data_IF_116773428692
#
_entry.id   IF_116773428692
#
_cell.length_a   1.000
_cell.length_b   1.000
_cell.length_c   1.000
_cell.angle_alpha   90.00
_cell.angle_beta   90.00
_cell.angle_gamma   90.00
#
_symmetry.space_group_name_H-M   'P 1'
#
loop_
_entity.id
_entity.type
_entity.pdbx_description
1 polymer ?
#
# COMPACT_ATOMS: atom_id res chain seq x y z
N UNK A 1 1.10 12.82 -27.36
CA UNK A 1 1.78 11.07 -27.32
C UNK A 1 0.40 10.19 -26.65
N UNK A 2 0.60 8.67 -27.38
CA UNK A 2 -0.64 7.98 -26.49
C UNK A 2 0.56 7.16 -25.68
N UNK A 3 -0.51 6.36 -24.04
CA UNK A 3 0.26 5.43 -23.43
C UNK A 3 -0.20 4.64 -23.57
N UNK A 4 0.75 3.39 -24.01
CA UNK A 4 0.76 1.92 -23.97
C UNK A 4 1.13 1.26 -22.74
N UNK A 5 0.32 0.00 -22.29
CA UNK A 5 0.63 -0.82 -21.88
C UNK A 5 1.99 -1.30 -21.70
N UNK A 6 2.27 -2.01 -20.15
CA UNK A 6 3.91 -2.70 -20.33
C UNK A 6 3.73 -3.98 -21.43
N UNK A 7 2.98 -4.38 -21.11
CA UNK A 7 2.06 -5.44 -22.61
C UNK A 7 2.66 -5.22 -23.76
N UNK A 8 2.54 -4.42 -23.71
CA UNK A 8 2.52 -3.60 -25.75
C UNK A 8 4.24 -3.23 -25.69
N UNK A 9 4.94 -3.04 -24.80
CA UNK A 9 6.07 -2.94 -24.71
C UNK A 9 6.65 -4.14 -25.05
N UNK A 10 6.28 -5.06 -24.65
CA UNK A 10 6.26 -6.47 -24.54
C UNK A 10 6.87 -7.28 -26.15
N UNK A 11 5.41 -6.49 -26.62
CA UNK A 11 5.58 -6.72 -28.32
C UNK A 11 6.72 -6.30 -28.94
N UNK A 12 7.09 -5.42 -28.67
CA UNK A 12 8.24 -4.59 -29.42
C UNK A 12 9.77 -4.91 -28.45
N UNK A 13 9.72 -5.49 -27.13
CA UNK A 13 10.85 -5.47 -26.72
C UNK A 13 11.14 -6.85 -26.15
N UNK A 14 12.25 -7.38 -26.05
CA UNK A 14 12.76 -8.72 -25.52
C UNK A 14 11.94 -9.54 -23.95
N UNK A 15 11.05 -10.26 -24.24
CA UNK A 15 10.94 -10.83 -22.97
C UNK A 15 11.65 -11.69 -22.02
N UNK A 16 12.19 -11.62 -21.01
CA UNK A 16 13.02 -11.99 -20.31
C UNK A 16 12.61 -13.03 -19.34
N UNK A 17 11.58 -12.84 -18.64
CA UNK A 17 10.75 -13.68 -17.92
C UNK A 17 9.53 -13.94 -18.11
N UNK A 18 8.72 -14.89 -17.85
CA UNK A 18 7.43 -14.93 -18.27
C UNK A 18 6.85 -15.75 -16.71
N UNK A 19 5.74 -15.46 -15.99
CA UNK A 19 5.06 -16.70 -15.04
C UNK A 19 3.47 -16.83 -16.00
N UNK A 20 3.57 -17.71 -16.32
CA UNK A 20 1.99 -17.96 -17.76
C UNK A 20 1.20 -18.22 -16.93
N UNK A 21 0.86 -18.49 -15.59
CA UNK A 21 0.21 -18.31 -14.61
C UNK A 21 -0.58 -17.46 -13.94
N UNK A 22 0.16 -15.82 -14.26
CA UNK A 22 -0.35 -14.84 -13.86
C UNK A 22 -0.02 -14.09 -15.15
N UNK A 23 0.50 -14.22 -16.03
CA UNK A 23 1.42 -13.26 -16.89
C UNK A 23 2.24 -12.05 -16.29
N UNK A 24 2.87 -12.36 -15.38
CA UNK A 24 4.18 -11.71 -14.93
C UNK A 24 4.85 -11.79 -15.86
N UNK A 25 5.27 -10.87 -16.10
CA UNK A 25 6.48 -10.62 -17.51
C UNK A 25 7.53 -9.50 -16.57
N UNK A 26 8.82 -9.69 -17.23
CA UNK A 26 10.30 -8.81 -17.27
C UNK A 26 10.10 -7.81 -18.61
N UNK A 27 10.20 -7.07 -19.22
CA UNK A 27 10.75 -6.16 -20.14
C UNK A 27 12.12 -5.89 -20.06
N UNK A 28 13.03 -5.68 -21.17
CA UNK A 28 13.97 -4.86 -21.45
C UNK A 28 13.90 -3.28 -21.75
N UNK A 29 14.10 -2.56 -21.81
CA UNK A 29 13.66 -0.97 -22.16
C UNK A 29 15.02 -0.20 -22.67
N UNK A 30 15.34 0.54 -23.70
CA UNK A 30 16.60 1.58 -24.05
C UNK A 30 16.49 2.57 -24.14
N UNK A 31 17.11 2.88 -23.76
CA UNK A 31 17.54 4.77 -24.01
C UNK A 31 16.07 5.15 -23.59
N UNK A 32 16.14 5.29 -21.87
CA UNK A 32 14.62 5.25 -21.08
C UNK A 32 14.50 6.68 -20.46
N UNK A 33 13.29 7.80 -20.73
CA UNK A 33 13.24 8.65 -19.79
C UNK A 33 12.42 8.11 -18.98
N UNK A 34 12.52 8.60 -17.19
CA UNK A 34 11.46 8.26 -16.25
C UNK A 34 10.77 9.82 -16.57
N UNK A 35 9.39 10.06 -16.82
CA UNK A 35 8.81 11.10 -16.83
C UNK A 35 7.15 11.38 -15.04
N UNK A 36 7.49 11.68 -14.70
CA UNK A 36 6.28 11.84 -13.63
C UNK A 36 6.91 11.42 -12.26
N UNK A 37 5.88 11.46 -11.26
CA UNK A 37 6.74 10.74 -10.03
C UNK A 37 5.21 9.57 -9.68
N UNK A 38 6.10 8.81 -8.85
CA UNK A 38 5.32 7.58 -8.15
C UNK A 38 4.64 8.43 -6.13
N UNK A 39 3.58 8.85 -7.18
CA UNK A 39 2.76 9.16 -5.66
C UNK A 39 1.91 8.16 -5.68
N UNK A 40 1.04 8.41 -4.74
CA UNK A 40 0.46 7.37 -3.91
C UNK A 40 -0.41 5.74 -5.00
N UNK A 41 -0.74 6.67 -6.52
CA UNK A 41 -0.60 5.62 -7.71
C UNK A 41 0.43 5.92 -8.39
N UNK A 42 0.78 5.12 -8.77
CA UNK A 42 2.16 5.36 -10.30
C UNK A 42 1.66 6.35 -11.17
N UNK A 43 1.77 7.76 -10.98
CA UNK A 43 2.10 8.52 -11.94
C UNK A 43 2.86 8.57 -12.93
N UNK A 44 4.23 8.01 -12.81
CA UNK A 44 5.41 7.79 -13.31
C UNK A 44 5.08 6.94 -14.88
N UNK A 45 5.38 7.47 -16.30
CA UNK A 45 5.96 7.20 -17.35
C UNK A 45 6.84 6.76 -17.71
N UNK A 46 7.13 5.77 -18.44
CA UNK A 46 8.57 5.55 -19.03
C UNK A 46 8.55 5.74 -20.83
N UNK A 47 9.25 6.80 -21.20
CA UNK A 47 9.49 6.96 -22.64
C UNK A 47 10.72 6.39 -23.54
N UNK A 48 10.66 5.62 -24.01
CA UNK A 48 11.56 4.95 -24.59
C UNK A 48 11.63 5.68 -26.15
N UNK A 49 13.24 6.06 -25.88
CA UNK A 49 13.21 7.17 -27.52
C UNK A 49 13.32 7.25 -28.75
N UNK A 50 13.29 5.62 -29.02
CA UNK A 50 12.85 5.01 -30.17
C UNK A 50 11.16 4.50 -30.96
N UNK A 51 10.47 4.91 -29.74
CA UNK A 51 9.28 4.53 -30.06
C UNK A 51 8.22 6.11 -29.92
N UNK A 52 7.13 6.05 -30.24
CA UNK A 52 5.90 6.95 -30.40
C UNK A 52 4.88 7.06 -29.20
N UNK A 53 5.56 6.55 -28.14
CA UNK A 53 4.26 6.54 -26.41
C UNK A 53 5.22 6.49 -26.01
N UNK A 54 4.43 6.53 -24.39
CA UNK A 54 4.88 7.09 -23.26
C UNK A 54 4.25 5.20 -22.84
N UNK A 55 4.88 4.45 -22.07
CA UNK A 55 4.75 3.50 -21.47
C UNK A 55 4.75 3.52 -20.04
N UNK A 56 3.52 2.80 -20.09
CA UNK A 56 2.74 2.60 -18.34
C UNK A 56 4.41 1.42 -17.72
N UNK A 57 4.81 1.76 -16.46
CA UNK A 57 5.25 0.44 -16.17
C UNK A 57 4.65 -0.72 -15.48
N UNK A 58 3.33 -0.10 -15.45
CA UNK A 58 2.07 -1.00 -14.77
C UNK A 58 1.50 -2.14 -15.88
N UNK A 59 1.14 -3.09 -15.52
CA UNK A 59 -0.02 -3.91 -16.10
C UNK A 59 -1.02 -3.38 -16.70
N UNK A 60 -2.04 -3.72 -17.47
CA UNK A 60 -3.14 -3.69 -18.05
C UNK A 60 -4.19 -3.71 -16.46
N UNK A 61 -4.19 -4.65 -15.72
CA UNK A 61 -5.14 -4.79 -14.35
C UNK A 61 -4.75 -3.79 -13.39
N UNK A 62 -3.64 -3.55 -13.67
CA UNK A 62 -2.96 -2.12 -12.29
C UNK A 62 -3.39 -1.03 -13.21
N UNK A 63 -3.46 -0.48 -14.39
CA UNK A 63 -4.03 0.59 -14.95
C UNK A 63 -5.99 0.54 -14.82
N UNK A 64 -6.31 -0.74 -15.18
CA UNK A 64 -7.71 -0.94 -14.94
C UNK A 64 -8.09 -0.52 -13.64
N UNK A 65 -7.68 -0.86 -12.39
CA UNK A 65 -8.04 -0.25 -11.15
C UNK A 65 -7.70 1.59 -11.16
N UNK A 66 -7.13 1.95 -11.90
CA UNK A 66 -6.27 3.52 -12.06
C UNK A 66 -7.34 4.27 -13.56
N UNK A 67 -7.63 3.56 -13.85
CA UNK A 67 -8.14 4.56 -14.97
C UNK A 67 -9.09 5.97 -14.76
N UNK A 68 -9.70 5.73 -13.22
CA UNK A 68 -10.71 6.57 -12.79
C UNK A 68 -9.71 7.96 -12.10
N UNK A 69 -8.65 7.66 -12.06
CA UNK A 69 -7.35 8.32 -11.33
C UNK A 69 -6.68 9.33 -12.04
N UNK A 70 -6.01 8.79 -13.34
CA UNK A 70 -4.88 9.83 -14.09
C UNK A 70 -4.91 10.13 -15.57
N UNK A 71 -6.02 9.18 -16.27
CA UNK A 71 -5.84 8.97 -17.52
C UNK A 71 -7.15 9.28 -18.45
N UNK A 72 -7.75 10.63 -17.87
CA UNK A 72 -8.75 10.79 -19.11
C UNK A 72 -8.36 11.05 -20.23
N UNK A 73 -7.80 10.89 -20.39
CA UNK A 73 -6.69 11.24 -22.15
C UNK A 73 -5.44 10.20 -22.22
N UNK A 74 -6.13 9.28 -24.02
CA UNK A 74 -4.90 8.09 -24.17
C UNK A 74 -3.92 9.10 -24.83
N UNK A 75 -3.67 10.80 -25.02
CA UNK A 75 -2.73 11.63 -25.15
C UNK A 75 -2.19 12.73 -24.04
N UNK A 76 -0.92 12.32 -24.30
CA UNK A 76 0.21 13.37 -23.55
C UNK A 76 0.68 14.06 -24.44
N UNK A 77 0.35 15.84 -23.95
CA UNK A 77 1.06 16.69 -24.91
C UNK A 77 2.63 17.00 -24.43
N UNK A 78 3.00 15.95 -23.28
CA UNK A 78 4.54 16.61 -22.61
C UNK A 78 4.88 15.47 -23.21
N UNK A 79 6.30 15.91 -23.81
CA UNK A 79 7.44 15.36 -24.50
C UNK A 79 8.55 15.33 -22.85
N UNK A 80 8.89 14.35 -22.61
CA UNK A 80 10.41 14.21 -21.73
C UNK A 80 11.58 14.94 -22.51
N UNK A 81 12.49 15.57 -21.77
CA UNK A 81 13.52 16.16 -22.45
C UNK A 81 14.56 15.40 -21.45
N UNK A 82 15.13 14.55 -22.14
CA UNK A 82 16.31 14.01 -21.80
C UNK A 82 17.63 15.25 -20.99
N UNK A 83 18.07 15.25 -20.04
CA UNK A 83 18.84 15.83 -19.34
C UNK A 83 20.39 15.48 -19.56
N UNK A 84 20.39 14.17 -19.10
CA UNK A 84 21.76 13.42 -19.35
C UNK A 84 21.98 12.18 -19.21
N UNK A 85 22.45 11.43 -20.65
CA UNK A 85 22.86 9.94 -20.24
C UNK A 85 23.21 9.18 -19.25
N UNK A 86 22.74 8.47 -18.69
CA UNK A 86 22.87 7.39 -17.36
C UNK A 86 23.34 6.03 -18.34
N UNK A 87 24.55 5.90 -18.29
CA UNK A 87 24.83 4.31 -18.48
C UNK A 87 25.13 3.12 -17.65
N UNK A 88 24.56 1.97 -17.97
CA UNK A 88 24.32 1.03 -17.39
C UNK A 88 23.37 0.08 -17.28
N UNK A 89 23.37 -0.64 -17.14
CA UNK A 89 21.84 -1.70 -16.53
C UNK A 89 20.80 -1.36 -15.25
N UNK A 90 19.71 -0.98 -15.64
CA UNK A 90 18.72 -0.70 -14.48
C UNK A 90 17.81 -1.74 -14.01
N UNK A 91 16.99 -2.17 -12.66
CA UNK A 91 16.15 -2.08 -12.30
C UNK A 91 14.87 -1.29 -12.03
N UNK A 92 13.70 -1.12 -12.60
CA UNK A 92 12.67 0.17 -12.11
C UNK A 92 12.43 -0.34 -11.07
N UNK A 93 12.55 -0.19 -9.51
CA UNK A 93 11.49 -0.35 -8.52
C UNK A 93 10.09 0.14 -8.57
N UNK A 94 9.48 0.13 -9.12
CA UNK A 94 8.27 0.82 -9.61
C UNK A 94 6.97 0.15 -8.55
N UNK A 95 6.40 0.61 -8.11
CA UNK A 95 5.06 1.27 -7.08
C UNK A 95 5.31 1.73 -5.97
N UNK A 96 4.25 1.73 -5.07
CA UNK A 96 4.24 2.42 -3.67
C UNK A 96 5.49 2.31 -3.10
N UNK A 97 6.54 3.11 -1.99
CA UNK A 97 7.44 3.48 -1.68
C UNK A 97 6.98 4.50 -0.28
N UNK A 98 5.79 5.00 -0.36
CA UNK A 98 5.30 5.59 0.98
C UNK A 98 4.37 5.14 2.03
N UNK A 99 3.39 4.39 1.79
CA UNK A 99 2.49 3.50 2.66
C UNK A 99 3.43 2.09 2.65
N UNK A 100 3.63 1.76 4.11
CA UNK A 100 3.82 0.91 4.49
C UNK A 100 3.06 -0.82 3.91
N UNK A 101 2.51 -1.09 3.60
CA UNK A 101 1.21 -2.00 3.57
C UNK A 101 0.98 -1.71 1.93
N UNK A 102 1.60 -0.82 0.73
CA UNK A 102 1.43 -0.94 -0.25
C UNK A 102 3.35 -1.53 -0.43
N UNK A 103 3.85 -0.33 0.11
CA UNK A 103 5.23 -1.43 -0.03
C UNK A 103 5.29 -3.09 0.42
N UNK A 104 5.17 -3.04 1.72
CA UNK A 104 5.14 -4.73 1.48
C UNK A 104 4.87 -5.55 0.50
N UNK A 105 3.17 -5.41 1.06
CA UNK A 105 2.20 -6.48 -0.12
C UNK A 105 2.76 -6.36 -1.58
N UNK A 106 3.17 -4.78 -2.14
CA UNK A 106 2.82 -4.59 -3.59
C UNK A 106 3.80 -4.67 -4.36
N UNK A 107 5.32 -3.53 -3.65
CA UNK A 107 6.47 -3.42 -4.24
C UNK A 107 7.16 -4.25 -3.92
N UNK A 108 7.47 -4.82 -2.69
CA UNK A 108 8.47 -5.43 -2.31
C UNK A 108 8.36 -6.84 -3.00
N UNK A 109 7.39 -7.64 -3.22
CA UNK A 109 7.64 -8.72 -3.93
C UNK A 109 8.08 -8.65 -5.51
N UNK A 110 8.50 -7.55 -6.38
CA UNK A 110 9.03 -7.36 -7.80
C UNK A 110 10.40 -7.58 -7.23
N UNK A 111 10.94 -7.65 -6.22
CA UNK A 111 12.23 -7.77 -6.34
C UNK A 111 12.70 -9.22 -6.06
N UNK A 112 11.86 -10.05 -6.65
CA UNK A 112 11.72 -11.58 -6.88
C UNK A 112 12.44 -11.47 -8.24
N UNK A 113 11.77 -10.75 -9.53
CA UNK A 113 12.83 -10.57 -10.62
C UNK A 113 13.72 -10.06 -10.63
N UNK A 114 14.32 -9.07 -9.92
CA UNK A 114 15.52 -8.17 -9.76
C UNK A 114 16.47 -9.42 -9.19
N UNK A 115 16.09 -10.54 -8.68
CA UNK A 115 17.00 -11.54 -8.13
C UNK A 115 17.21 -12.21 -9.25
N UNK A 116 15.89 -12.38 -10.08
CA UNK A 116 16.61 -13.64 -11.26
C UNK A 116 17.34 -12.73 -12.58
N UNK A 117 17.19 -11.78 -12.46
CA UNK A 117 18.12 -10.87 -13.50
C UNK A 117 18.92 -10.82 -13.43
N UNK A 118 19.86 -10.60 -11.94
CA UNK A 118 20.99 -10.51 -11.69
C UNK A 118 22.06 -11.62 -11.47
N UNK A 119 21.60 -12.93 -11.92
CA UNK A 119 21.91 -14.21 -12.67
C UNK A 119 22.62 -13.79 -14.07
N UNK A 120 21.62 -12.98 -14.26
CA UNK A 120 22.27 -12.75 -16.29
C UNK A 120 23.42 -11.37 -16.04
N UNK A 121 22.66 -10.48 -15.32
CA UNK A 121 23.30 -9.27 -15.40
C UNK A 121 23.83 -8.91 -13.82
N UNK A 122 25.23 -9.29 -13.49
CA UNK A 122 25.37 -9.44 -12.16
C UNK A 122 25.36 -7.73 -11.74
N UNK A 123 26.06 -6.64 -12.72
CA UNK A 123 26.16 -5.27 -12.11
C UNK A 123 24.81 -4.29 -12.06
N UNK A 124 23.72 -5.22 -12.38
CA UNK A 124 22.24 -4.31 -12.71
C UNK A 124 22.17 -4.35 -11.07
N UNK A 125 22.02 -2.81 -11.35
CA UNK A 125 21.25 -1.60 -10.35
C UNK A 125 19.77 -1.49 -9.87
N UNK A 126 19.33 -1.71 -8.61
CA UNK A 126 17.73 -1.16 -8.35
C UNK A 126 17.60 0.11 -8.56
N UNK A 127 16.68 0.96 -9.38
CA UNK A 127 16.29 2.32 -9.46
C UNK A 127 15.44 2.48 -8.61
N UNK A 128 15.35 3.19 -7.93
CA UNK A 128 14.28 3.72 -6.87
C UNK A 128 13.71 5.08 -6.77
N UNK A 129 12.47 5.34 -7.29
CA UNK A 129 12.15 6.74 -7.54
C UNK A 129 10.89 6.98 -6.42
N UNK A 130 11.48 8.40 -5.73
CA UNK A 130 10.70 9.39 -4.23
C UNK A 130 9.52 9.57 -4.89
N UNK A 131 8.27 9.57 -4.21
CA UNK A 131 7.20 10.25 -4.72
C UNK A 131 6.89 11.61 -4.88
N UNK A 132 7.88 12.31 -4.22
CA UNK A 132 7.80 13.72 -4.75
C UNK A 132 9.64 14.33 -5.40
N UNK A 133 9.91 15.02 -5.88
CA UNK A 133 10.92 15.91 -6.41
C UNK A 133 11.55 16.35 -5.58
N UNK A 134 11.15 17.35 -4.86
CA UNK A 134 11.54 17.51 -3.41
C UNK A 134 12.48 16.61 -2.20
N UNK A 135 12.01 15.06 -2.27
CA UNK A 135 11.72 14.55 -1.74
C UNK A 135 13.02 13.16 -1.63
N UNK A 136 14.30 13.56 -0.90
CA UNK A 136 15.54 13.01 -1.25
C UNK A 136 15.65 11.84 -0.57
N UNK A 137 14.77 11.68 0.05
CA UNK A 137 14.80 9.99 1.30
C UNK A 137 13.28 9.19 1.45
N UNK A 138 13.22 8.26 1.32
CA UNK A 138 12.60 7.63 1.61
C UNK A 138 11.64 7.40 3.02
N UNK A 139 10.75 6.51 3.23
CA UNK A 139 10.37 6.31 4.97
C UNK A 139 10.78 5.40 5.06
N UNK A 140 11.40 4.76 6.28
CA UNK A 140 12.54 4.41 7.38
C UNK A 140 12.13 2.96 6.47
N UNK A 141 11.30 2.76 7.11
CA UNK A 141 10.82 0.59 6.35
C UNK A 141 11.35 0.74 4.96
N UNK A 142 11.17 1.23 4.22
CA UNK A 142 12.28 1.11 2.39
C UNK A 142 13.71 0.58 2.87
N UNK A 143 14.33 1.84 3.33
CA UNK A 143 15.78 1.95 3.44
C UNK A 143 16.17 0.14 4.44
N UNK A 144 15.21 0.51 5.23
CA UNK A 144 15.63 -0.71 6.95
C UNK A 144 15.41 -2.41 5.79
N UNK A 145 14.55 -2.46 5.01
CA UNK A 145 13.76 -3.50 4.80
C UNK A 145 14.83 -3.74 3.52
N UNK A 146 15.26 -3.49 2.17
CA UNK A 146 16.18 -3.09 1.57
C UNK A 146 17.75 -3.40 2.13
N UNK A 147 18.02 -3.01 3.33
CA UNK A 147 19.05 -3.46 4.00
C UNK A 147 18.99 -4.98 4.35
N UNK A 148 17.75 -5.50 5.26
CA UNK A 148 17.61 -6.42 5.54
C UNK A 148 18.25 -7.61 4.54
N UNK A 149 17.34 -6.85 3.53
CA UNK A 149 17.31 -7.91 1.80
C UNK A 149 18.70 -7.77 1.56
N UNK A 150 19.75 -7.25 2.00
CA UNK A 150 21.24 -6.68 1.28
C UNK A 150 20.70 -6.32 -0.41
N UNK A 151 19.91 -5.30 -0.51
CA UNK A 151 20.09 -4.95 -1.80
C UNK A 151 19.83 -3.59 -1.51
N UNK A 152 21.42 -2.94 -2.31
CA UNK A 152 21.83 -1.80 -2.41
C UNK A 152 20.85 -1.01 -3.36
N UNK A 153 20.62 0.02 -3.29
CA UNK A 153 19.92 0.56 -4.55
C UNK A 153 20.72 2.15 -4.94
N UNK A 154 19.74 2.85 -6.10
CA UNK A 154 20.05 3.94 -6.69
C UNK A 154 19.06 4.77 -6.64
N UNK A 155 19.09 6.36 -6.36
CA UNK A 155 17.61 6.81 -6.86
C UNK A 155 17.83 7.45 -8.16
N UNK A 156 16.54 7.59 -8.63
CA UNK A 156 16.02 7.74 -9.80
C UNK A 156 16.38 9.55 -10.10
N UNK A 157 17.17 10.11 -10.82
CA UNK A 157 16.87 11.58 -11.15
C UNK A 157 15.93 11.80 -12.46
N UNK A 158 15.33 13.05 -11.64
CA UNK A 158 14.56 13.76 -12.68
C UNK A 158 14.89 13.70 -14.37
N UNK A 159 14.64 13.54 -15.27
CA UNK A 159 15.08 13.41 -16.53
C UNK A 159 16.28 13.06 -17.23
N UNK A 160 16.82 12.37 -16.32
CA UNK A 160 17.51 11.10 -16.99
C UNK A 160 17.17 10.20 -17.70
N UNK A 161 17.83 9.73 -18.69
CA UNK A 161 17.70 8.92 -19.71
C UNK A 161 18.59 7.54 -19.21
N UNK A 162 18.00 6.65 -18.96
CA UNK A 162 19.09 5.17 -18.93
C UNK A 162 19.21 4.49 -20.06
N UNK A 163 20.39 4.17 -20.31
CA UNK A 163 20.81 3.41 -21.57
C UNK A 163 19.97 2.27 -21.90
N UNK A 164 19.89 1.50 -20.22
CA UNK A 164 19.13 0.13 -20.53
C UNK A 164 17.95 0.02 -18.89
N UNK A 165 17.18 -0.23 -18.86
CA UNK A 165 16.13 -0.28 -17.88
C UNK A 165 14.84 -1.56 -18.08
N UNK A 166 14.98 -2.26 -16.64
CA UNK A 166 14.16 -3.33 -16.93
C UNK A 166 13.24 -2.92 -15.99
N UNK A 167 11.98 -3.70 -16.21
CA UNK A 167 10.73 -3.27 -15.96
C UNK A 167 10.01 -4.41 -15.58
N UNK A 168 9.70 -5.04 -13.77
CA UNK A 168 8.71 -6.31 -13.74
C UNK A 168 7.23 -5.55 -13.90
N UNK A 169 6.26 -6.70 -14.15
CA UNK A 169 4.98 -6.88 -13.79
C UNK A 169 4.54 -7.23 -12.40
N UNK A 170 3.36 -6.52 -11.70
CA UNK A 170 3.26 -6.75 -10.23
C UNK A 170 3.02 -8.84 -9.99
N UNK A 171 3.75 -8.73 -8.64
CA UNK A 171 3.37 -10.38 -8.25
C UNK A 171 1.92 -10.37 -7.26
N UNK A 172 1.41 -9.47 -7.01
CA UNK A 172 0.34 -9.46 -5.96
C UNK A 172 -0.84 -9.12 -6.66
N UNK A 173 -0.84 -8.29 -7.87
CA UNK A 173 -1.97 -7.49 -8.37
C UNK A 173 -2.46 -8.45 -9.52
N UNK A 174 -3.89 -8.95 -9.20
CA UNK A 174 -4.41 -9.94 -10.50
C UNK A 174 -5.61 -9.11 -10.88
N UNK A 175 -6.39 -9.44 -12.01
CA UNK A 175 -7.50 -8.77 -12.44
C UNK A 175 -8.27 -8.03 -11.28
N UNK A 176 -8.24 -6.77 -11.18
CA UNK A 176 -9.17 -6.16 -10.03
C UNK A 176 -9.00 -6.34 -8.72
N UNK A 177 -7.62 -6.98 -8.11
CA UNK A 177 -6.90 -7.05 -7.09
C UNK A 177 -8.17 -8.17 -5.95
N UNK A 178 -8.54 -8.68 -7.29
CA UNK A 178 -9.37 -9.86 -6.71
C UNK A 178 -8.56 -11.31 -7.14
N UNK A 179 -7.03 -11.81 -6.80
CA UNK A 179 -6.50 -13.20 -7.12
C UNK A 179 -5.79 -12.88 -5.97
N UNK A 180 -5.08 -14.15 -5.38
CA UNK A 180 -3.87 -14.58 -4.65
C UNK A 180 -2.80 -14.06 -5.28
N UNK A 181 -2.01 -13.23 -4.23
CA UNK A 181 -0.17 -13.33 -5.00
C UNK A 181 0.48 -14.89 -5.22
N UNK A 182 0.82 -14.33 -6.70
CA UNK A 182 2.28 -15.16 -6.90
C UNK A 182 2.67 -16.10 -5.59
N UNK A 183 2.88 -17.10 -5.53
CA UNK A 183 3.90 -17.90 -5.12
C UNK A 183 5.53 -17.45 -5.52
N UNK A 184 5.91 -16.80 -5.99
CA UNK A 184 6.93 -16.03 -6.37
C UNK A 184 7.23 -15.06 -5.30
N UNK A 185 6.00 -14.14 -4.86
CA UNK A 185 6.06 -13.09 -4.24
C UNK A 185 6.46 -13.57 -2.21
N UNK A 186 5.69 -14.91 -1.93
CA UNK A 186 6.30 -15.39 -0.69
C UNK A 186 7.79 -15.80 -0.54
N UNK A 187 8.07 -16.18 -2.03
CA UNK A 187 10.02 -16.61 -1.83
C UNK A 187 10.88 -15.06 -1.32
N UNK A 188 10.20 -14.10 -1.57
CA UNK A 188 10.71 -12.38 -1.19
C UNK A 188 10.21 -12.40 0.65
N UNK A 189 9.06 -12.40 0.81
CA UNK A 189 8.83 -12.40 1.76
C UNK A 189 9.63 -13.14 3.08
N UNK A 190 9.93 -14.35 2.63
CA UNK A 190 10.65 -15.66 3.22
C UNK A 190 12.15 -14.95 3.65
N UNK A 191 12.40 -14.16 2.85
CA UNK A 191 13.91 -13.65 2.31
C UNK A 191 13.62 -12.51 4.01
N UNK A 192 12.73 -11.78 3.91
CA UNK A 192 13.11 -10.60 4.73
C UNK A 192 13.19 -11.64 6.30
N UNK A 193 12.75 -12.21 6.86
CA UNK A 193 13.04 -13.06 8.16
C UNK A 193 14.21 -13.32 8.42
N UNK A 194 15.01 -12.63 9.06
CA UNK A 194 16.30 -12.00 9.26
C UNK A 194 16.90 -13.29 10.57
N UNK A 195 18.04 -13.32 10.77
CA UNK A 195 18.63 -14.03 11.21
C UNK A 195 18.41 -14.16 12.99
N UNK A 196 17.77 -12.84 13.57
CA UNK A 196 17.87 -11.92 14.33
C UNK A 196 17.13 -12.45 15.58
N UNK A 197 17.71 -13.26 16.75
CA UNK A 197 16.86 -13.32 17.54
C UNK A 197 16.43 -12.80 18.62
N UNK A 198 14.98 -11.92 18.39
CA UNK A 198 14.71 -11.33 19.20
C UNK A 198 13.65 -12.11 20.52
N UNK A 199 13.67 -11.20 21.92
CA UNK A 199 12.74 -11.99 22.84
C UNK A 199 12.09 -11.16 22.59
N UNK A 200 10.59 -11.78 22.35
CA UNK A 200 9.41 -10.77 22.64
C UNK A 200 8.38 -12.08 22.32
N UNK A 201 7.17 -11.53 22.54
CA UNK A 201 5.90 -12.08 23.05
C UNK A 201 5.26 -12.52 21.71
N UNK A 202 5.23 -14.33 21.55
CA UNK A 202 4.61 -15.11 20.85
C UNK A 202 2.89 -14.94 20.66
N UNK A 203 2.75 -14.70 21.47
CA UNK A 203 0.92 -13.82 21.32
C UNK A 203 0.69 -12.61 21.76
N UNK A 204 0.45 -11.80 20.84
CA UNK A 204 0.25 -10.36 21.18
C UNK A 204 -1.02 -9.84 20.25
N UNK A 205 -1.56 -8.48 20.56
CA UNK A 205 -1.92 -7.61 19.39
C UNK A 205 -1.73 -6.54 19.59
N UNK A 206 -2.05 -6.57 17.79
CA UNK A 206 -1.33 -5.23 17.17
C UNK A 206 -2.43 -4.11 17.82
N UNK A 207 -2.28 -3.17 18.73
CA UNK A 207 -2.89 -1.68 18.77
C UNK A 207 -2.75 -0.53 17.80
N UNK A 208 -3.93 -0.36 17.75
CA UNK A 208 -3.82 1.30 17.09
C UNK A 208 -4.06 2.85 18.04
N UNK A 209 -3.40 2.96 19.03
CA UNK A 209 -3.81 3.69 20.29
C UNK A 209 -2.19 4.47 20.67
N UNK A 210 -1.15 3.89 19.73
CA UNK A 210 0.09 4.37 19.96
C UNK A 210 0.14 6.03 19.96
N UNK A 211 -0.65 6.66 19.38
CA UNK A 211 -0.94 8.24 19.22
C UNK A 211 -1.24 8.74 20.49
N UNK A 212 -1.93 8.03 21.64
CA UNK A 212 -1.69 8.22 23.30
C UNK A 212 -0.64 8.16 23.59
N UNK A 213 0.41 7.40 23.49
CA UNK A 213 1.36 6.97 24.14
C UNK A 213 2.76 7.17 23.57
N UNK A 214 2.72 7.61 22.60
CA UNK A 214 3.69 7.57 21.25
C UNK A 214 3.92 8.55 20.30
N UNK A 215 4.95 9.05 19.60
CA UNK A 215 5.37 9.76 18.67
C UNK A 215 5.01 9.26 17.34
N UNK A 216 3.72 9.77 16.62
CA UNK A 216 3.64 9.02 15.16
C UNK A 216 4.39 9.64 14.24
N UNK A 217 5.55 9.79 14.41
CA UNK A 217 6.93 11.12 13.63
C UNK A 217 7.33 9.74 12.37
N UNK A 218 7.29 9.12 12.44
CA UNK A 218 7.88 8.10 11.46
C UNK A 218 6.67 7.33 10.55
N UNK A 219 5.28 7.34 10.80
CA UNK A 219 4.50 6.99 9.93
C UNK A 219 4.22 7.52 9.15
N UNK A 220 4.49 7.13 7.59
CA UNK A 220 4.43 8.10 6.60
C UNK A 220 2.92 8.53 5.82
N UNK A 221 2.66 7.94 6.57
CA UNK A 221 0.60 8.87 6.45
C UNK A 221 -0.02 8.74 8.07
N UNK A 222 -0.57 10.06 8.42
CA UNK A 222 -1.19 10.11 9.77
C UNK A 222 -2.85 9.28 9.70
N UNK A 223 -2.26 8.17 9.49
CA UNK A 223 -3.43 7.12 9.37
C UNK A 223 -4.00 6.53 11.14
N UNK A 224 -3.21 6.98 11.57
CA UNK A 224 -3.63 6.53 13.60
C UNK A 224 -5.06 6.85 13.77
N UNK A 225 -5.55 8.28 12.96
CA UNK A 225 -7.22 8.38 14.06
C UNK A 225 -8.06 7.63 13.07
N UNK A 226 -7.75 7.58 11.85
CA UNK A 226 -8.45 6.24 10.68
C UNK A 226 -8.81 4.94 11.27
N UNK A 227 -10.37 4.74 11.82
CA UNK A 227 -10.47 3.23 11.86
C UNK A 227 -10.32 3.23 13.54
N UNK A 228 -10.59 4.14 14.66
CA UNK A 228 -10.31 4.38 15.65
C UNK A 228 -11.09 3.46 16.71
N UNK A 229 -10.44 2.15 17.09
CA UNK A 229 -11.66 1.85 18.47
C UNK A 229 -11.71 2.89 19.59
N UNK A 230 -13.08 3.32 19.82
CA UNK A 230 -12.85 3.97 20.84
C UNK A 230 -13.24 3.35 22.21
N UNK A 231 -13.55 2.05 22.08
CA UNK A 231 -13.35 1.64 23.13
C UNK A 231 -12.00 0.41 23.53
N UNK A 232 -10.94 0.85 23.21
CA UNK A 232 -9.49 -0.20 22.48
C UNK A 232 -9.22 -0.54 23.95
N UNK A 233 -9.07 0.35 24.89
CA UNK A 233 -8.85 -0.09 26.10
C UNK A 233 -9.66 -1.30 27.07
N UNK A 234 -10.71 -1.35 26.82
CA UNK A 234 -11.51 -2.44 27.22
C UNK A 234 -11.53 -3.71 26.37
N UNK A 235 -11.07 -4.06 24.87
CA UNK A 235 -10.22 -4.74 24.33
C UNK A 235 -9.16 -5.40 24.37
N UNK A 236 -7.94 -4.73 25.13
CA UNK A 236 -6.91 -4.84 25.74
C UNK A 236 -6.51 -5.63 26.65
N UNK A 237 -7.46 -4.62 27.86
CA UNK A 237 -7.65 -5.29 29.17
C UNK A 237 -8.76 -7.07 29.26
N UNK A 238 -9.49 -7.11 28.25
CA UNK A 238 -9.96 -8.39 27.80
C UNK A 238 -8.97 -9.20 27.15
N UNK A 239 -8.05 -9.20 26.55
CA UNK A 239 -6.94 -9.72 25.63
C UNK A 239 -6.14 -10.03 26.79
N UNK A 240 -5.45 -9.42 27.73
CA UNK A 240 -4.29 -9.41 28.40
C UNK A 240 -4.59 -11.13 29.87
N UNK A 241 -5.93 -11.32 29.95
CA UNK A 241 -6.79 -11.99 30.25
C UNK A 241 -6.25 -13.49 29.78
N UNK A 242 -6.07 -13.27 28.64
CA UNK A 242 -5.34 -14.65 27.45
C UNK A 242 -3.80 -14.80 27.35
N UNK A 243 -3.32 -13.77 28.49
CA UNK A 243 -1.78 -13.58 27.97
C UNK A 243 -1.23 -13.02 26.84
N UNK A 244 -2.56 -12.29 25.95
CA UNK A 244 -1.96 -11.61 24.52
C UNK A 244 -1.38 -9.98 25.20
N UNK A 245 -0.43 -9.75 24.47
CA UNK A 245 0.41 -8.43 25.04
C UNK A 245 0.58 -7.58 23.85
N UNK A 246 0.35 -6.58 24.12
CA UNK A 246 -0.36 -4.97 23.17
C UNK A 246 0.99 -4.74 22.65
N UNK A 247 0.97 -4.53 21.52
CA UNK A 247 2.38 -4.15 20.67
C UNK A 247 1.98 -3.44 20.18
N UNK A 248 2.82 -2.00 19.91
CA UNK A 248 2.73 -1.02 18.76
C UNK A 248 3.24 -1.06 17.57
N UNK A 249 3.32 -1.43 16.14
CA UNK A 249 4.16 -2.22 15.50
C UNK A 249 4.59 -1.09 14.44
N UNK A 250 4.32 0.50 15.03
CA UNK A 250 4.90 1.43 14.21
C UNK A 250 6.00 2.27 15.01
N UNK A 251 6.29 1.70 16.28
CA UNK A 251 7.36 1.99 16.97
C UNK A 251 8.21 1.11 17.07
N UNK A 252 8.12 -0.36 16.46
CA UNK A 252 9.73 -1.29 16.11
C UNK A 252 9.91 -1.01 15.17
N UNK A 253 11.52 -1.01 14.87
CA UNK A 253 12.06 -1.46 13.29
C UNK A 253 11.43 -2.34 12.35
N UNK A 254 12.21 -2.36 11.59
CA UNK A 254 11.83 -3.15 10.41
C UNK A 254 12.18 -4.87 10.85
N UNK A 255 13.11 -4.79 11.23
CA UNK A 255 14.04 -6.21 11.72
C UNK A 255 13.21 -6.41 12.96
N UNK A 256 12.90 -5.55 13.92
CA UNK A 256 11.95 -6.09 15.30
C UNK A 256 10.55 -6.86 14.73
N UNK A 257 10.25 -6.10 13.71
CA UNK A 257 8.80 -6.57 12.85
C UNK A 257 8.81 -8.27 12.59
N UNK A 258 9.63 -7.38 11.64
CA UNK A 258 9.86 -9.52 10.97
C UNK A 258 10.47 -10.59 12.18
N UNK A 259 10.89 -10.03 12.90
CA UNK A 259 11.70 -11.29 13.91
C UNK A 259 10.61 -11.18 15.06
N UNK A 260 9.65 -10.26 15.62
CA UNK A 260 8.41 -10.53 16.37
C UNK A 260 7.32 -11.69 15.50
N UNK A 261 7.13 -11.15 14.09
CA UNK A 261 6.16 -12.00 13.55
C UNK A 261 6.70 -13.22 13.27
N UNK A 262 8.01 -13.53 13.02
CA UNK A 262 8.88 -14.83 12.30
C UNK A 262 8.10 -15.92 13.60
N UNK A 263 8.00 -15.18 14.82
CA UNK A 263 7.66 -16.51 15.91
C UNK A 263 6.26 -16.21 16.57
N UNK A 264 5.88 -15.40 15.93
CA UNK A 264 4.07 -15.22 16.53
C UNK A 264 3.04 -17.08 16.28
N UNK A 265 2.54 -17.16 17.38
CA UNK A 265 1.50 -18.33 17.62
C UNK A 265 0.26 -17.67 17.25
N UNK A 266 -0.07 -16.37 17.96
CA UNK A 266 -1.14 -15.39 18.30
C UNK A 266 -0.93 -14.01 17.78
N UNK A 267 -1.70 -13.87 16.92
CA UNK A 267 -1.53 -12.42 16.18
C UNK A 267 -3.44 -11.91 16.63
N UNK A 268 -3.73 -10.98 17.20
CA UNK A 268 -4.81 -10.27 17.28
C UNK A 268 -4.62 -8.85 16.78
N UNK A 269 -5.63 -8.17 15.99
CA UNK A 269 -5.31 -7.02 15.67
C UNK A 269 -6.49 -6.28 14.94
N UNK A 270 -6.79 -4.98 14.60
CA UNK A 270 -8.02 -4.33 13.83
C UNK A 270 -7.04 -4.21 12.30
N UNK A 271 -7.68 -4.61 11.32
CA UNK A 271 -7.51 -4.83 10.11
C UNK A 271 -7.02 -3.44 9.80
N UNK A 272 -5.93 -3.88 9.01
CA UNK A 272 -5.06 -2.52 8.57
C UNK A 272 -3.32 -2.76 7.96
N UNK A 273 -2.70 -1.89 7.99
CA UNK A 273 -1.11 -2.20 7.57
C UNK A 273 -0.38 -3.06 8.34
N UNK A 274 -0.64 -2.87 10.12
CA UNK A 274 -0.15 -3.59 10.83
C UNK A 274 -0.31 -4.85 10.59
N UNK A 275 -1.30 -5.60 10.06
CA UNK A 275 -1.71 -7.08 9.90
C UNK A 275 -1.44 -7.29 8.61
N UNK A 276 -0.36 -6.70 7.80
CA UNK A 276 0.13 -7.51 6.63
C UNK A 276 1.35 -7.82 6.89
N UNK A 277 1.78 -7.55 8.50
CA UNK A 277 3.19 -7.98 9.16
C UNK A 277 2.88 -9.93 8.79
N UNK A 278 1.68 -10.53 9.11
CA UNK A 278 1.54 -11.59 8.98
C UNK A 278 2.22 -12.39 8.34
N UNK A 279 2.46 -11.98 7.03
CA UNK A 279 3.22 -12.52 5.49
C UNK A 279 4.67 -12.64 6.69
N UNK A 280 5.23 -11.96 7.67
CA UNK A 280 6.28 -12.94 7.97
C UNK A 280 6.17 -14.03 8.88
N UNK A 281 4.97 -13.83 9.31
CA UNK A 281 4.87 -15.45 9.92
C UNK A 281 4.53 -16.66 9.61
N UNK A 282 4.50 -17.90 10.83
CA UNK A 282 4.58 -18.97 10.12
C UNK A 282 3.13 -19.27 9.80
N UNK A 283 2.98 -21.05 8.80
CA UNK A 283 1.35 -20.96 8.35
C UNK A 283 0.33 -21.45 9.78
N UNK A 284 1.25 -22.14 10.68
CA UNK A 284 1.12 -22.22 11.90
C UNK A 284 0.07 -21.20 12.68
N UNK A 285 0.74 -19.79 12.05
CA UNK A 285 0.38 -19.02 13.30
C UNK A 285 -1.01 -18.85 13.32
N UNK A 286 -1.96 -18.78 14.49
CA UNK A 286 -3.17 -18.34 14.67
C UNK A 286 -3.63 -16.53 14.46
N UNK A 287 -4.84 -15.96 13.85
CA UNK A 287 -4.35 -15.05 13.71
C UNK A 287 -6.02 -14.67 13.69
N UNK A 288 -6.21 -13.87 14.67
CA UNK A 288 -7.78 -13.24 14.84
C UNK A 288 -8.00 -11.56 14.32
N UNK A 289 -8.57 -10.96 12.77
CA UNK A 289 -8.47 -9.78 12.57
C UNK A 289 -10.06 -9.27 12.45
N UNK A 290 -9.94 -8.22 13.48
CA UNK A 290 -11.29 -7.30 14.01
C UNK A 290 -11.16 -6.85 13.08
N UNK A 291 -12.36 -7.13 12.08
CA UNK A 291 -12.97 -6.22 10.53
C UNK A 291 -13.86 -4.94 11.43
N UNK A 292 -13.65 -3.87 10.34
CA UNK A 292 -14.41 -3.06 10.83
C UNK A 292 -15.49 -2.83 9.78
N UNK A 293 -17.04 -2.59 9.39
CA UNK A 293 -17.80 -2.32 8.44
C UNK A 293 -16.91 -2.07 7.52
N UNK A 294 -17.45 -2.93 6.39
CA UNK A 294 -17.31 -2.52 4.77
C UNK A 294 -15.86 -2.82 4.58
N UNK A 295 -15.05 -2.74 5.35
CA UNK A 295 -13.10 -2.65 4.94
C UNK A 295 -12.93 -4.00 4.40
N UNK A 296 -13.62 -5.31 4.38
CA UNK A 296 -13.22 -6.12 3.94
C UNK A 296 -13.73 -6.60 2.66
N UNK A 297 -14.74 -6.11 2.33
CA UNK A 297 -15.84 -6.13 1.06
C UNK A 297 -15.05 -5.42 -0.45
N UNK A 298 -14.21 -4.16 -0.42
CA UNK A 298 -13.61 -3.61 -0.95
C UNK A 298 -12.33 -3.05 -1.35
N UNK A 299 -11.68 -4.27 -0.16
CA UNK A 299 -9.54 -4.58 0.13
C UNK A 299 -9.40 -5.86 0.23
N UNK A 300 -10.05 -6.92 -0.97
CA UNK A 300 -9.19 -8.12 -0.86
C UNK A 300 -7.77 -8.16 -0.59
N UNK A 301 -7.02 -7.17 -0.77
CA UNK A 301 -5.48 -7.56 -0.86
C UNK A 301 -5.38 -7.74 0.72
N UNK A 302 -5.69 -6.85 1.67
CA UNK A 302 -5.70 -7.28 2.84
C UNK A 302 -5.91 -8.49 3.56
N UNK A 303 -7.19 -8.95 3.25
CA UNK A 303 -7.39 -10.49 3.18
C UNK A 303 -6.03 -11.53 2.98
N UNK A 304 -5.72 -11.19 1.61
CA UNK A 304 -4.33 -12.19 1.19
C UNK A 304 -3.10 -12.16 1.78
N UNK A 305 -3.10 -10.61 2.43
CA UNK A 305 -1.67 -10.68 3.04
C UNK A 305 -1.71 -11.70 4.36
N UNK A 306 -2.93 -11.99 5.10
CA UNK A 306 -2.89 -13.00 5.89
C UNK A 306 -3.65 -14.22 5.84
N UNK A 307 -3.86 -14.71 4.94
CA UNK A 307 -4.27 -15.99 4.35
C UNK A 307 -3.69 -17.16 4.80
N UNK A 308 -2.34 -17.03 4.59
CA UNK A 308 -1.90 -17.72 4.88
C UNK A 308 -0.92 -18.91 6.01
N UNK A 309 -1.50 -17.78 6.96
CA UNK A 309 -1.93 -18.01 8.19
C UNK A 309 -3.68 -18.70 8.65
N UNK A 310 -3.42 -19.42 9.95
CA UNK A 310 -5.00 -20.14 10.01
C UNK A 310 -5.69 -18.47 10.79
N UNK A 311 -5.97 -18.33 9.60
CA UNK A 311 -7.20 -16.50 10.00
C UNK A 311 -8.45 -17.16 10.33
N UNK A 312 -8.80 -16.16 11.10
CA UNK A 312 -10.35 -15.94 11.36
C UNK A 312 -10.72 -14.52 11.65
N UNK A 313 -11.68 -13.91 11.23
CA UNK A 313 -12.66 -12.59 11.25
C UNK A 313 -13.50 -12.47 12.69
N UNK A 314 -13.20 -11.17 12.99
CA UNK A 314 -14.36 -10.94 13.97
C UNK A 314 -15.41 -9.53 13.63
N UNK A 315 -16.34 -9.94 13.49
CA UNK A 315 -17.28 -9.00 13.15
C UNK A 315 -18.03 -8.03 14.32
N UNK A 316 -17.29 -8.07 15.36
CA UNK A 316 -17.51 -7.78 17.00
C UNK A 316 -17.65 -6.00 16.60
N UNK A 317 -17.68 -5.21 15.39
CA UNK A 317 -17.14 -3.95 15.31
C UNK A 317 -18.84 -3.19 14.92
N UNK A 318 -19.01 -2.04 15.36
CA UNK A 318 -19.64 -1.14 14.95
C UNK A 318 -19.47 -0.04 14.78
N UNK A 319 -19.99 1.22 13.94
CA UNK A 319 -19.40 2.60 13.62
C UNK A 319 -20.29 3.20 15.10
N UNK A 320 -19.27 4.48 15.31
CA UNK A 320 -19.71 4.77 16.45
C UNK A 320 -20.13 6.85 15.79
N UNK A 321 -20.89 7.13 16.01
CA UNK A 321 -21.93 8.44 15.55
C UNK A 321 -23.30 8.23 14.79
N UNK A 322 -24.38 9.25 14.85
CA UNK A 322 -25.52 8.84 14.30
C UNK A 322 -25.79 10.51 12.91
N UNK A 323 -24.49 10.43 12.29
CA UNK A 323 -24.80 11.50 11.49
C UNK A 323 -24.88 10.23 9.88
N UNK A 324 -25.49 10.67 9.24
CA UNK A 324 -25.76 10.39 7.05
C UNK A 324 -24.50 9.81 7.02
N UNK A 325 -23.36 10.75 6.83
CA UNK A 325 -21.87 10.55 6.55
C UNK A 325 -20.98 10.93 7.81
N UNK A 326 -20.52 9.40 7.81
CA UNK A 326 -19.57 9.85 9.13
C UNK A 326 -18.28 10.09 8.85
N UNK A 327 -17.40 10.43 10.35
CA UNK A 327 -16.50 11.02 10.25
C UNK A 327 -15.32 10.12 9.12
N UNK A 328 -14.46 10.63 8.42
CA UNK A 328 -13.43 10.28 7.63
C UNK A 328 -13.95 9.34 6.33
N UNK A 329 -15.43 9.07 6.31
CA UNK A 329 -15.93 8.51 5.22
C UNK A 329 -15.86 9.74 3.77
N UNK A 330 -15.64 9.14 2.90
CA UNK A 330 -15.78 10.00 1.06
C UNK A 330 -16.74 10.50 0.41
N UNK A 331 -17.46 11.16 0.20
CA UNK A 331 -18.12 12.34 0.05
C UNK A 331 -17.66 12.67 -1.55
N UNK A 332 -18.43 12.75 -2.31
CA UNK A 332 -18.96 13.63 -3.53
C UNK A 332 -19.93 14.31 -3.91
N UNK A 333 -18.79 16.36 -3.83
CA UNK A 333 -20.16 17.19 -4.04
C UNK A 333 -20.98 17.12 -4.81
N UNK A 334 -22.20 16.60 -4.99
CA UNK A 334 -23.29 17.13 -5.77
C UNK A 334 -24.35 18.23 -6.08
N UNK A 335 -24.15 19.16 -5.07
CA UNK A 335 -24.50 20.14 -5.09
C UNK A 335 -24.42 21.59 -6.23
N UNK A 336 -25.16 22.27 -6.41
CA UNK A 336 -24.66 22.96 -7.62
C UNK A 336 -23.68 24.47 -6.99
N UNK A 337 -22.43 24.11 -6.65
CA UNK A 337 -21.08 24.93 -5.87
C UNK A 337 -20.33 24.79 -7.57
N UNK A 338 -19.18 25.37 -6.94
CA UNK A 338 -17.45 25.42 -7.88
C UNK A 338 -16.90 23.82 -8.21
N UNK A 339 -17.25 23.63 -6.44
CA UNK A 339 -16.94 21.76 -6.07
C UNK A 339 -17.50 20.65 -6.94
N UNK A 340 -18.97 21.07 -7.49
CA UNK A 340 -19.67 19.52 -8.20
C UNK A 340 -18.57 18.69 -8.55
N UNK A 341 -18.93 17.51 -8.19
CA UNK A 341 -18.30 16.59 -9.07
C UNK A 341 -16.41 16.06 -7.76
N UNK A 342 -16.55 16.84 -7.29
CA UNK A 342 -15.44 16.50 -6.64
C UNK A 342 -15.55 16.04 -5.50
N UNK A 343 -14.33 15.17 -4.83
CA UNK A 343 -14.56 13.85 -4.02
C UNK A 343 -13.81 14.57 -2.78
N UNK A 344 -14.20 14.05 -1.47
CA UNK A 344 -13.20 14.57 -0.19
C UNK A 344 -13.48 13.80 0.79
N UNK A 345 -13.02 13.83 2.16
CA UNK A 345 -13.16 13.45 2.97
C UNK A 345 -13.45 14.33 4.28
N UNK A 346 -14.89 13.77 4.98
CA UNK A 346 -15.78 14.10 6.06
C UNK A 346 -14.45 14.71 7.30
N UNK A 347 -14.50 15.56 7.85
CA UNK A 347 -13.45 15.85 8.97
C UNK A 347 -14.08 16.33 10.14
N UNK A 348 -15.15 16.85 10.27
CA UNK A 348 -16.40 17.37 10.85
C UNK A 348 -18.12 16.76 10.71
N UNK A 349 -18.94 17.12 11.94
CA UNK A 349 -20.45 16.76 11.58
C UNK A 349 -21.18 17.64 12.18
N UNK A 350 -20.43 18.49 12.79
CA UNK A 350 -21.15 20.12 13.61
C UNK A 350 -21.45 20.61 12.97
N UNK A 351 -22.66 21.51 13.09
CA UNK A 351 -23.42 22.75 11.83
C UNK A 351 -23.12 22.34 10.12
N UNK A 352 -23.10 21.04 9.99
CA UNK A 352 -22.75 20.46 8.80
C UNK A 352 -22.19 19.73 8.23
N UNK A 353 -21.53 19.08 7.57
CA UNK A 353 -20.20 18.49 7.13
C UNK A 353 -19.34 19.63 6.59
N UNK A 354 -18.18 18.82 7.56
CA UNK A 354 -16.74 19.48 7.07
C UNK A 354 -16.23 19.01 6.08
N UNK A 355 -15.58 19.03 4.98
CA UNK A 355 -15.28 18.21 4.12
C UNK A 355 -13.85 19.08 3.75
N UNK A 356 -12.61 18.04 3.52
CA UNK A 356 -11.58 18.21 2.97
C UNK A 356 -11.83 17.68 1.42
N UNK A 357 -11.67 18.67 0.34
CA UNK A 357 -11.67 18.43 -0.85
C UNK A 357 -10.24 18.16 -1.24
N UNK A 358 -9.80 17.29 -2.08
CA UNK A 358 -8.77 16.89 -2.85
C UNK A 358 -8.53 17.90 -4.14
N UNK A 359 -7.43 19.26 -4.07
CA UNK A 359 -7.34 19.78 -5.17
C UNK A 359 -7.15 19.09 -6.82
N UNK A 360 -7.14 17.54 -6.21
CA UNK A 360 -6.99 16.69 -7.62
C UNK A 360 -8.05 16.02 -7.48
N UNK A 361 -8.45 15.41 -8.05
CA UNK A 361 -9.46 14.09 -8.26
C UNK A 361 -9.13 12.87 -7.89
N UNK A 362 -8.11 12.73 -7.28
CA UNK A 362 -6.85 11.73 -6.59
C UNK A 362 -7.27 11.55 -5.58
N UNK A 363 -8.02 10.10 -5.74
CA UNK A 363 -7.98 9.47 -4.19
C UNK A 363 -7.19 9.18 -3.39
N UNK A 364 -5.75 9.69 -3.71
CA UNK A 364 -4.53 9.68 -3.08
C UNK A 364 -4.56 10.66 -1.96
N UNK A 365 -4.16 10.52 -0.70
CA UNK A 365 -4.13 11.42 0.58
C UNK A 365 -2.67 11.69 0.34
N UNK A 366 -2.23 12.83 -0.20
CA UNK A 366 -0.87 13.78 -0.53
C UNK A 366 -1.13 14.60 1.12
N UNK A 367 -0.53 14.72 1.71
CA UNK A 367 -0.46 15.36 3.03
C UNK A 367 0.42 16.87 2.62
N UNK A 368 0.82 16.61 1.20
CA UNK A 368 1.63 17.64 0.60
C UNK A 368 1.55 18.87 0.06
N UNK A 369 -0.03 18.43 -0.78
CA UNK A 369 -1.24 19.16 -1.71
C UNK A 369 -1.71 20.33 -0.58
N UNK A 370 -2.06 21.40 -0.82
CA UNK A 370 -2.85 22.31 -0.19
C UNK A 370 -4.57 22.14 -0.43
N UNK A 371 -4.95 20.92 0.75
CA UNK A 371 -6.16 21.04 0.87
C UNK A 371 -7.25 21.70 1.39
N UNK A 372 -8.62 22.23 0.39
CA UNK A 372 -9.12 23.37 1.00
C UNK A 372 -10.35 22.78 2.18
N UNK A 373 -11.23 23.13 2.65
CA UNK A 373 -11.68 22.56 3.81
C UNK A 373 -13.26 23.36 3.43
N UNK A 374 -13.99 22.78 3.41
CA UNK A 374 -15.28 23.53 2.95
C UNK A 374 -16.43 22.56 3.75
N UNK A 375 -17.47 23.28 4.22
CA UNK A 375 -18.59 22.91 5.29
C UNK A 375 -19.79 22.74 3.47
N UNK A 376 -20.44 21.59 3.80
CA UNK A 376 -21.60 21.25 2.97
C UNK A 376 -22.93 20.71 3.58
N UNK A 377 -23.91 21.12 3.11
CA UNK A 377 -25.25 20.92 3.73
C UNK A 377 -25.34 19.11 3.64
N UNK A 378 -26.06 18.33 3.81
CA UNK A 378 -26.55 16.99 3.53
C UNK A 378 -26.96 16.50 2.46
N UNK A 379 -28.04 17.92 1.82
CA UNK A 379 -28.24 17.62 0.68
C UNK A 379 -27.14 17.59 -0.43
N UNK A 380 -25.84 18.39 -0.60
CA UNK A 380 -25.12 18.46 -1.17
C UNK A 380 -24.09 17.59 -1.69
N UNK A 381 -24.17 16.35 -0.91
CA UNK A 381 -23.62 15.31 -0.40
C UNK A 381 -23.68 14.28 -1.11
N UNK A 382 -23.27 12.98 -1.62
CA UNK A 382 -23.05 11.62 -2.22
C UNK A 382 -22.10 10.63 -1.43
N UNK A 383 -22.91 9.84 -1.04
CA UNK A 383 -21.63 9.10 -0.13
C UNK A 383 -20.83 8.10 -1.16
N UNK A 384 -19.20 8.07 -0.93
CA UNK A 384 -18.48 7.62 -1.65
C UNK A 384 -17.75 6.47 -1.06
N UNK A 385 -17.69 6.54 -0.08
CA UNK A 385 -17.81 4.94 0.34
C UNK A 385 -18.58 4.83 1.66
N UNK A 386 -19.14 4.18 2.33
CA UNK A 386 -19.90 3.53 3.57
C UNK A 386 -18.98 3.50 5.01
N UNK A 387 -17.83 4.43 5.13
CA UNK A 387 -17.55 4.59 6.60
C UNK A 387 -15.99 3.58 6.35
N UNK A 388 -15.54 3.64 5.81
CA UNK A 388 -14.20 2.54 5.45
C UNK A 388 -13.10 2.96 6.65
N UNK A 389 -12.94 4.26 7.00
CA UNK A 389 -12.17 4.74 7.79
C UNK A 389 -12.87 5.34 9.13
N UNK A 390 -14.02 5.40 9.26
CA UNK A 390 -14.88 5.73 10.38
C UNK A 390 -14.91 5.12 11.36
N UNK A 391 -14.47 5.96 12.92
CA UNK A 391 -14.56 5.63 13.97
C UNK A 391 -15.46 4.65 14.36
N UNK A 392 -15.12 3.15 15.57
CA UNK A 392 -16.23 2.21 15.47
C UNK A 392 -15.97 1.82 17.13
N UNK A 393 -17.01 0.93 18.05
CA UNK A 393 -16.65 0.66 18.82
C UNK A 393 -16.71 -1.28 19.12
N UNK A 394 -15.85 -2.16 19.97
CA UNK A 394 -15.67 -3.58 19.60
C UNK A 394 -16.88 -4.37 20.72
N UNK A 395 -17.63 -5.28 20.64
CA UNK A 395 -18.24 -6.01 21.05
C UNK A 395 -17.37 -6.84 21.83
N UNK A 396 -17.16 -6.35 22.72
CA UNK A 396 -16.08 -7.08 23.90
C UNK A 396 -16.45 -8.88 24.17
N UNK A 397 -18.38 -9.18 24.29
CA UNK A 397 -18.40 -10.59 24.07
C UNK A 397 -18.34 -11.04 23.10
N UNK A 398 -19.01 -10.54 22.30
CA UNK A 398 -18.70 -11.31 20.64
C UNK A 398 -16.84 -11.31 20.58
N UNK A 399 -16.23 -10.47 20.84
CA UNK A 399 -15.11 -10.20 20.76
C UNK A 399 -13.89 -11.69 21.30
N UNK A 400 -14.60 -11.68 22.44
CA UNK A 400 -14.07 -13.22 23.79
C UNK A 400 -14.53 -13.93 23.21
N UNK A 401 -15.97 -14.18 22.41
CA UNK A 401 -16.71 -15.55 22.25
C UNK A 401 -15.65 -16.01 20.91
N UNK A 402 -15.28 -15.25 19.79
CA UNK A 402 -14.42 -15.70 18.37
C UNK A 402 -12.83 -16.05 19.11
N UNK A 403 -12.56 -15.06 19.86
CA UNK A 403 -11.08 -15.34 20.80
C UNK A 403 -11.05 -16.68 20.95
N UNK A 404 -12.06 -17.24 22.02
CA UNK A 404 -12.10 -18.68 22.66
C UNK A 404 -12.27 -19.98 21.48
N UNK A 405 -13.37 -19.77 20.35
CA UNK A 405 -13.33 -20.82 19.13
C UNK A 405 -11.69 -20.78 18.57
N UNK A 406 -10.86 -19.48 18.27
CA UNK A 406 -10.02 -19.63 17.53
C UNK A 406 -8.46 -20.66 18.48
N UNK A 407 -8.93 -20.44 20.17
CA UNK A 407 -7.91 -20.93 21.24
C UNK A 407 -7.99 -22.60 20.98
N UNK A 408 -9.61 -22.68 20.76
CA UNK A 408 -10.08 -24.64 21.42
C UNK A 408 -8.91 -24.85 20.03
#
# INVERSE_FOLDING_TARGET
>A
MRIASLRYANMSSNLLLEDSKRGVLVVKLNDVVLTGRNIHYPNCLLKEQSTDYLINPYDERVMSLMKNCFYDNDVWDFVPVASQPVAGEYFFFNYNVDNYFHFIYDTLPILYQFYELKKTYPDIKLLIQTSHPTKKTFSPFVAEMLDILGVSYVLADDCSEYETLFVGTSLTHGGYSNEAPSELAFSVWKRCIGSISTEGPRKFYISRRSWVHGKTENMGTNYTMRRKCENEDAVVSMLENYGIVEIFTELLSTEEKTALFSKAELVVGIVGGGMCNLLFSPAETKSLCITTPYFMDINNRFRFSMEHTQLNYSDCTKHTGNSKFLLYSRVRVIGDSEHKGKIGEVEGVENGYTVRLSSNDVAGFSQDFPMDVYVFNEEDLEAVDLGLNSPFECDIVQLESDLKKLLE
#
